data_IF_819776035519
#
_entry.id   IF_819776035519
#
_cell.length_a   1.000
_cell.length_b   1.000
_cell.length_c   1.000
_cell.angle_alpha   90.00
_cell.angle_beta   90.00
_cell.angle_gamma   90.00
#
_symmetry.space_group_name_H-M   'P 1'
#
loop_
_entity.id
_entity.type
_entity.pdbx_description
1 polymer ?
#
# COMPACT_ATOMS: atom_id res chain seq x y z
N UNK A 1 -21.35 -2.07 1.50
CA UNK A 1 -22.26 -0.80 3.01
C UNK A 1 -23.66 -1.36 2.39
N UNK A 2 -24.59 -1.63 2.76
CA UNK A 2 -26.10 -1.62 2.07
C UNK A 2 -27.10 -0.38 3.30
N UNK A 3 -27.61 0.96 2.48
CA UNK A 3 -28.54 1.96 2.98
C UNK A 3 -29.54 1.33 2.35
N UNK A 4 -30.86 1.59 3.26
CA UNK A 4 -32.10 2.08 3.07
C UNK A 4 -32.43 3.30 2.40
N UNK A 5 -33.00 3.51 1.34
CA UNK A 5 -33.45 4.59 1.00
C UNK A 5 -35.08 4.48 0.34
N UNK A 6 -35.69 5.25 0.09
CA UNK A 6 -37.16 5.57 -0.17
C UNK A 6 -37.12 6.40 -1.46
N UNK A 7 -38.24 5.85 -2.55
CA UNK A 7 -38.33 6.80 -3.81
C UNK A 7 -39.79 7.92 -3.74
N UNK A 8 -39.55 8.67 -4.62
CA UNK A 8 -40.86 9.52 -4.37
C UNK A 8 -42.42 8.70 -4.24
N UNK A 9 -42.49 7.53 -4.70
CA UNK A 9 -43.90 6.74 -4.22
C UNK A 9 -43.77 5.99 -3.05
N UNK A 10 -42.84 6.23 -2.14
CA UNK A 10 -42.68 5.59 -0.63
C UNK A 10 -42.51 3.68 -1.18
N UNK A 11 -41.49 3.46 -1.80
CA UNK A 11 -41.23 2.44 -2.20
C UNK A 11 -40.08 2.18 -1.70
N UNK A 12 -39.76 1.46 -0.47
CA UNK A 12 -38.11 1.29 -0.43
C UNK A 12 -37.43 0.54 -1.11
N UNK A 13 -35.83 1.04 -1.54
CA UNK A 13 -34.98 0.43 -1.89
C UNK A 13 -33.97 0.40 -1.44
N UNK A 14 -32.64 -0.40 -1.62
CA UNK A 14 -31.63 -0.55 -0.78
C UNK A 14 -30.20 -0.08 -1.66
N UNK A 15 -29.64 0.90 -1.03
CA UNK A 15 -28.44 1.16 -1.88
C UNK A 15 -27.30 0.81 -1.41
N UNK A 16 -26.39 -0.10 -2.00
CA UNK A 16 -25.08 -0.60 -1.39
C UNK A 16 -23.91 -0.17 -2.46
N UNK A 17 -23.21 0.32 -1.79
CA UNK A 17 -22.01 0.57 -2.13
C UNK A 17 -21.07 -0.51 -2.07
N UNK A 18 -20.05 -0.66 -3.14
CA UNK A 18 -19.43 -2.16 -3.53
C UNK A 18 -18.32 -1.88 -4.24
N UNK A 19 -17.24 -2.45 -3.40
CA UNK A 19 -15.85 -2.14 -3.97
C UNK A 19 -14.87 -3.02 -4.60
N UNK A 20 -14.42 -3.13 -6.14
CA UNK A 20 -13.60 -3.79 -6.31
C UNK A 20 -12.28 -3.55 -5.93
N UNK A 21 -11.19 -4.50 -6.58
CA UNK A 21 -9.94 -4.20 -6.85
C UNK A 21 -9.61 -2.59 -7.22
N UNK A 22 -10.41 -2.44 -8.43
CA UNK A 22 -9.47 -0.93 -9.16
C UNK A 22 -10.97 -0.01 -8.86
N UNK A 23 -11.92 -0.18 -8.01
CA UNK A 23 -12.80 0.90 -8.16
C UNK A 23 -13.83 0.70 -7.37
N UNK A 24 -14.52 1.92 -6.70
CA UNK A 24 -15.88 2.17 -5.82
C UNK A 24 -17.09 2.17 -6.43
N UNK A 25 -18.03 1.78 -6.27
CA UNK A 25 -19.49 1.98 -6.69
C UNK A 25 -20.68 1.70 -6.29
N UNK A 26 -21.76 2.62 -6.79
CA UNK A 26 -23.06 2.50 -6.36
C UNK A 26 -23.95 1.54 -6.89
N UNK A 27 -24.88 1.08 -6.51
CA UNK A 27 -26.08 0.12 -7.19
C UNK A 27 -27.06 0.23 -6.37
N UNK A 28 -27.96 -0.08 -6.87
CA UNK A 28 -29.70 0.12 -6.03
C UNK A 28 -30.10 -1.66 -6.52
N UNK A 29 -30.70 -2.15 -5.21
CA UNK A 29 -31.38 -3.36 -5.29
C UNK A 29 -32.71 -3.17 -4.60
N UNK A 30 -33.84 -3.56 -5.34
CA UNK A 30 -35.23 -3.59 -4.50
C UNK A 30 -35.64 -4.99 -3.63
N UNK A 31 -34.78 -5.41 -3.78
CA UNK A 31 -34.86 -6.38 -3.15
C UNK A 31 -33.59 -6.53 -1.63
N UNK A 32 -34.22 -7.07 -0.63
CA UNK A 32 -33.38 -7.00 0.87
C UNK A 32 -32.40 -7.83 0.40
N UNK A 33 -31.37 -8.11 0.44
CA UNK A 33 -30.52 -8.84 0.33
C UNK A 33 -29.89 -9.25 1.54
N UNK A 34 -29.98 -9.00 2.38
CA UNK A 34 -29.90 -9.58 4.02
C UNK A 34 -28.28 -9.41 4.19
N UNK A 35 -27.65 -8.40 3.91
CA UNK A 35 -25.68 -8.92 3.52
C UNK A 35 -25.22 -8.35 4.74
N UNK A 36 -23.91 -9.03 5.17
CA UNK A 36 -23.29 -8.48 6.14
C UNK A 36 -22.29 -7.69 5.90
N UNK A 37 -21.88 -6.91 6.60
CA UNK A 37 -20.72 -6.08 6.36
C UNK A 37 -19.34 -6.40 5.95
N UNK A 38 -18.63 -6.02 4.18
CA UNK A 38 -17.98 -6.82 3.88
C UNK A 38 -17.51 -8.61 3.16
N UNK A 39 -19.29 -8.24 2.79
CA UNK A 39 -19.46 -10.04 2.07
C UNK A 39 -19.28 -9.56 0.87
N UNK A 40 -18.91 -10.83 0.49
CA UNK A 40 -18.20 -11.05 -1.17
C UNK A 40 -19.98 -11.46 -2.21
N UNK A 41 -19.86 -10.47 -2.97
CA UNK A 41 -20.54 -10.49 -3.66
C UNK A 41 -20.76 -10.66 -5.08
N UNK A 42 -21.40 -11.99 -6.40
CA UNK A 42 -21.54 -11.36 -7.59
C UNK A 42 -22.51 -11.08 -8.37
N UNK A 43 -21.97 -10.03 -9.20
CA UNK A 43 -23.02 -9.13 -9.84
C UNK A 43 -23.04 -8.79 -11.10
N UNK A 44 -24.16 -8.57 -11.84
CA UNK A 44 -23.48 -7.94 -12.81
C UNK A 44 -23.74 -6.70 -13.21
N UNK A 45 -23.17 -6.06 -14.14
CA UNK A 45 -23.27 -4.50 -13.85
C UNK A 45 -23.40 -4.03 -15.29
N UNK A 46 -24.44 -3.27 -15.69
CA UNK A 46 -24.97 -2.61 -16.75
C UNK A 46 -23.94 -1.15 -17.35
N UNK A 47 -22.85 -1.56 -17.89
CA UNK A 47 -21.84 -0.28 -18.36
C UNK A 47 -22.32 0.78 -19.21
N UNK A 48 -23.51 0.50 -19.99
CA UNK A 48 -23.93 1.36 -21.01
C UNK A 48 -24.12 2.45 -20.69
N UNK A 49 -24.37 3.36 -19.96
CA UNK A 49 -23.94 4.42 -19.05
C UNK A 49 -22.65 4.95 -18.51
N UNK A 50 -21.50 4.35 -18.33
CA UNK A 50 -20.78 4.70 -17.62
C UNK A 50 -19.40 5.04 -18.82
N UNK A 51 -19.59 6.68 -18.55
CA UNK A 51 -18.73 7.13 -19.23
C UNK A 51 -17.26 6.83 -18.58
N UNK A 52 -16.04 7.28 -19.53
CA UNK A 52 -14.47 7.19 -19.30
C UNK A 52 -14.26 8.07 -17.62
N UNK A 53 -14.95 9.43 -18.00
CA UNK A 53 -14.82 10.47 -16.79
C UNK A 53 -15.46 9.80 -15.47
N UNK A 54 -16.45 8.81 -15.61
CA UNK A 54 -17.06 8.19 -14.18
C UNK A 54 -16.21 7.17 -13.64
N UNK A 55 -15.61 6.43 -14.58
CA UNK A 55 -14.30 5.32 -14.18
C UNK A 55 -12.85 5.70 -13.73
N UNK A 56 -12.57 7.38 -14.07
CA UNK A 56 -11.73 7.50 -12.97
C UNK A 56 -12.22 8.16 -12.25
N UNK A 57 -13.56 9.05 -11.98
CA UNK A 57 -13.94 9.28 -11.01
C UNK A 57 -13.53 8.34 -9.17
N UNK A 58 -13.63 8.50 -8.13
CA UNK A 58 -13.39 7.67 -6.77
C UNK A 58 -14.62 7.01 -7.00
N UNK A 59 -15.81 7.42 -7.38
CA UNK A 59 -17.28 6.19 -7.37
C UNK A 59 -17.95 7.03 -8.38
N UNK A 60 -18.43 5.56 -8.69
CA UNK A 60 -19.63 5.99 -9.17
C UNK A 60 -21.03 5.51 -9.20
N UNK A 61 -22.00 5.32 -10.00
CA UNK A 61 -23.28 4.91 -10.12
C UNK A 61 -23.42 3.76 -11.25
N UNK A 62 -23.53 2.89 -10.90
CA UNK A 62 -23.28 1.37 -12.31
C UNK A 62 -25.24 0.66 -11.52
N UNK A 63 -26.17 0.99 -12.33
CA UNK A 63 -27.13 -0.09 -12.22
C UNK A 63 -26.71 -1.67 -12.34
N UNK A 64 -27.34 -2.55 -11.21
CA UNK A 64 -26.63 -4.15 -11.19
C UNK A 64 -28.32 -4.98 -11.32
N UNK A 65 -27.44 -6.14 -11.72
CA UNK A 65 -28.51 -7.32 -11.13
C UNK A 65 -28.28 -8.49 -11.30
N UNK A 66 -28.43 -9.85 -10.97
CA UNK A 66 -28.17 -10.82 -10.70
C UNK A 66 -27.50 -11.15 -9.67
N UNK A 67 -27.65 -11.15 -8.24
CA UNK A 67 -26.80 -10.86 -6.87
C UNK A 67 -26.62 -11.96 -6.40
N UNK A 68 -25.90 -12.61 -6.23
CA UNK A 68 -25.40 -13.49 -5.95
C UNK A 68 -24.49 -13.65 -4.25
N UNK A 69 -24.42 -14.12 -3.61
CA UNK A 69 -23.45 -14.22 -2.41
C UNK A 69 -22.95 -15.11 -2.80
N UNK A 70 -21.35 -14.79 -2.48
CA UNK A 70 -20.56 -15.47 -2.79
C UNK A 70 -19.90 -15.90 -0.83
N UNK A 71 -19.88 -17.22 -0.77
CA UNK A 71 -18.62 -17.75 0.11
C UNK A 71 -17.78 -16.92 0.57
N UNK A 72 -17.04 -16.86 1.91
CA UNK A 72 -16.21 -16.23 2.34
C UNK A 72 -14.92 -16.80 1.27
N UNK A 73 -13.87 -15.81 0.98
CA UNK A 73 -12.59 -15.46 0.24
C UNK A 73 -11.91 -16.58 0.95
N UNK A 74 -11.97 -18.20 0.15
CA UNK A 74 -11.00 -18.92 0.90
C UNK A 74 -9.28 -18.17 0.44
N UNK A 75 -8.90 -17.57 1.39
CA UNK A 75 -7.46 -17.07 1.18
C UNK A 75 -6.47 -18.00 0.46
N UNK A 76 -5.42 -17.75 -0.31
CA UNK A 76 -4.30 -18.33 -0.41
C UNK A 76 -3.89 -18.70 1.15
N UNK A 77 -3.40 -20.17 0.88
CA UNK A 77 -2.63 -21.14 1.60
C UNK A 77 -1.85 -20.11 2.25
N UNK A 78 -0.77 -19.56 2.06
CA UNK A 78 0.41 -19.08 2.01
C UNK A 78 -0.40 -17.52 3.32
N UNK A 79 -1.07 -17.27 3.05
CA UNK A 79 -1.98 -15.84 3.80
C UNK A 79 -2.75 -16.42 5.15
N UNK A 80 -3.62 -18.07 4.57
CA UNK A 80 -3.76 -18.91 6.11
C UNK A 80 -3.03 -19.18 6.89
N UNK A 81 -1.81 -19.24 6.02
CA UNK A 81 -0.87 -19.64 6.94
C UNK A 81 -0.09 -18.92 7.95
N UNK A 82 -0.17 -17.44 7.83
CA UNK A 82 0.29 -16.65 8.51
C UNK A 82 -1.10 -15.63 9.32
N UNK A 83 -2.33 -16.10 9.28
CA UNK A 83 -3.60 -15.52 9.88
C UNK A 83 -3.58 -16.46 10.88
N UNK A 84 -3.51 -17.80 10.39
CA UNK A 84 -3.51 -18.63 11.05
C UNK A 84 -2.76 -19.11 12.63
N UNK A 85 -1.74 -17.99 13.01
CA UNK A 85 -0.87 -18.31 13.68
C UNK A 85 -1.36 -17.25 15.26
N UNK A 86 -2.16 -16.46 14.92
CA UNK A 86 -3.02 -15.77 15.90
C UNK A 86 -4.26 -16.14 16.22
N UNK A 87 -4.11 -15.85 17.59
CA UNK A 87 -5.62 -16.18 18.50
C UNK A 87 -6.77 -15.30 18.51
N UNK A 88 -5.68 -13.86 18.40
CA UNK A 88 -6.68 -12.71 18.63
C UNK A 88 -7.12 -12.11 17.20
N UNK A 89 -8.88 -11.52 17.03
CA UNK A 89 -8.93 -11.36 15.94
C UNK A 89 -8.54 -9.67 15.22
N UNK A 90 -8.28 -9.24 16.22
CA UNK A 90 -7.76 -8.11 15.74
C UNK A 90 -5.86 -8.29 15.98
N UNK A 91 -5.60 -9.17 16.36
CA UNK A 91 -4.38 -8.96 15.73
C UNK A 91 -4.18 -9.63 14.54
N UNK A 92 -4.43 -10.59 13.90
CA UNK A 92 -5.05 -11.34 12.58
C UNK A 92 -5.15 -10.33 12.07
N UNK A 93 -6.19 -9.35 12.15
CA UNK A 93 -6.43 -8.23 11.01
C UNK A 93 -5.52 -7.78 10.70
N UNK A 94 -4.57 -6.54 11.91
CA UNK A 94 -3.31 -6.28 11.72
C UNK A 94 -2.29 -6.63 10.96
N UNK A 95 -2.02 -8.02 11.07
CA UNK A 95 -0.90 -8.77 10.03
C UNK A 95 -1.69 -9.00 8.88
N UNK A 96 -2.74 -9.24 8.91
CA UNK A 96 -2.81 -9.50 7.12
C UNK A 96 -3.22 -8.18 6.62
N UNK A 97 -3.63 -6.72 7.31
CA UNK A 97 -3.33 -5.71 6.71
C UNK A 97 -2.00 -5.04 6.31
N UNK A 98 -1.26 -5.56 7.39
CA UNK A 98 0.83 -5.53 6.83
C UNK A 98 1.01 -5.93 6.28
N UNK A 99 0.75 -7.36 6.12
CA UNK A 99 1.76 -7.81 5.01
C UNK A 99 0.74 -8.34 3.66
N UNK A 100 -0.61 -8.52 3.67
CA UNK A 100 -1.32 -8.59 2.69
C UNK A 100 -2.34 -7.69 2.18
N UNK A 101 -2.24 -6.50 2.79
CA UNK A 101 -3.07 -5.54 2.05
C UNK A 101 -5.01 -5.42 2.88
N UNK A 102 -4.91 -6.75 3.54
CA UNK A 102 -6.37 -7.03 4.29
C UNK A 102 -7.00 -6.23 4.33
N UNK A 103 -8.20 -5.52 4.10
CA UNK A 103 -9.19 -4.45 4.61
C UNK A 103 -9.42 -5.22 5.84
N UNK A 104 -9.42 -3.65 6.85
CA UNK A 104 -9.33 -4.08 8.18
C UNK A 104 -10.98 -3.13 8.37
N UNK A 105 -11.32 -3.43 10.08
CA UNK A 105 -12.32 -3.07 10.05
C UNK A 105 -12.17 -1.52 10.43
N UNK A 106 -13.64 -0.78 10.90
CA UNK A 106 -14.05 0.80 11.57
C UNK A 106 -12.82 0.80 12.49
N UNK A 107 -13.16 0.13 13.58
CA UNK A 107 -12.22 0.16 14.98
C UNK A 107 -10.71 -0.17 15.01
N UNK A 108 -10.31 -0.79 14.37
CA UNK A 108 -8.94 -0.91 13.57
C UNK A 108 -8.17 0.10 13.51
N UNK A 109 -9.35 0.94 12.25
CA UNK A 109 -8.56 1.89 11.49
C UNK A 109 -9.01 3.19 12.02
N UNK A 110 -9.97 3.11 13.40
CA UNK A 110 -9.87 4.51 14.54
C UNK A 110 -8.60 4.18 14.96
N UNK A 111 -8.33 3.27 15.35
CA UNK A 111 -6.96 3.51 16.41
C UNK A 111 -5.74 3.72 15.70
N UNK A 112 -5.33 2.79 14.40
CA UNK A 112 -4.39 3.24 13.43
C UNK A 112 -4.24 4.61 13.49
N UNK A 113 -5.34 5.48 13.65
CA UNK A 113 -5.37 6.92 12.78
C UNK A 113 -5.14 7.79 13.84
N UNK A 114 -5.86 7.53 15.24
CA UNK A 114 -5.42 8.00 16.62
C UNK A 114 -4.10 8.50 16.91
N UNK A 115 -3.10 6.90 16.12
CA UNK A 115 -2.24 7.02 16.65
C UNK A 115 -1.34 7.56 15.43
N UNK A 116 -1.71 8.17 14.41
CA UNK A 116 -0.61 8.46 13.22
C UNK A 116 0.21 7.02 12.58
N UNK A 117 -0.05 6.45 12.79
CA UNK A 117 0.73 4.85 12.16
C UNK A 117 0.09 4.26 10.92
N UNK A 118 -1.09 4.93 10.20
CA UNK A 118 -1.86 4.58 8.99
C UNK A 118 -0.87 4.24 8.12
N UNK A 119 0.00 4.91 7.80
CA UNK A 119 1.25 4.98 6.81
C UNK A 119 1.97 3.95 7.04
N UNK A 120 2.00 3.05 8.28
CA UNK A 120 3.50 1.95 8.54
C UNK A 120 1.98 0.65 8.41
N UNK A 121 0.96 0.71 8.50
CA UNK A 121 0.40 -0.24 8.04
C UNK A 121 -0.18 -0.80 6.50
N UNK A 122 -0.46 0.51 5.82
CA UNK A 122 -0.80 0.79 4.59
C UNK A 122 0.33 0.22 3.68
N UNK A 123 0.50 -0.75 2.99
CA UNK A 123 1.64 -1.05 1.88
C UNK A 123 2.22 -0.22 1.21
N UNK A 124 3.62 0.29 1.23
CA UNK A 124 3.99 1.74 0.63
C UNK A 124 5.40 0.87 0.19
N UNK A 125 5.90 2.41 -0.16
CA UNK A 125 7.01 2.26 -1.58
C UNK A 125 8.39 2.21 0.43
N UNK A 126 8.00 2.67 1.42
CA UNK A 126 9.14 2.04 2.42
C UNK A 126 8.97 0.82 3.21
N UNK A 127 7.83 -0.05 2.59
CA UNK A 127 7.78 -1.67 2.75
C UNK A 127 8.66 -2.27 1.14
N UNK A 128 8.46 -1.49 0.32
CA UNK A 128 9.45 -2.23 -0.81
C UNK A 128 10.88 -2.55 -0.35
N UNK A 129 11.20 -0.65 -0.02
CA UNK A 129 12.22 -0.58 0.38
C UNK A 129 12.91 -1.43 1.61
N UNK A 130 12.46 -1.89 2.41
CA UNK A 130 12.59 -2.61 3.60
C UNK A 130 12.86 -3.63 3.33
N UNK A 131 11.90 -4.55 2.52
CA UNK A 131 12.13 -5.71 1.67
C UNK A 131 13.16 -6.05 0.75
N UNK A 132 13.76 -5.15 -0.06
CA UNK A 132 14.51 -4.44 -1.03
C UNK A 132 16.10 -4.94 -0.69
N UNK A 133 15.93 -4.05 0.88
CA UNK A 133 17.02 -4.22 1.49
C UNK A 133 17.56 -5.41 2.19
N UNK A 134 16.67 -6.28 2.65
CA UNK A 134 16.16 -7.19 3.68
C UNK A 134 16.51 -8.84 2.67
N UNK A 135 15.83 -8.81 1.47
CA UNK A 135 16.21 -9.91 0.82
C UNK A 135 17.60 -9.44 -0.24
N UNK A 136 18.54 -8.27 -0.42
CA UNK A 136 19.76 -8.30 -0.83
C UNK A 136 20.80 -8.16 0.31
N UNK A 137 20.47 -7.92 1.09
CA UNK A 137 21.38 -8.19 2.56
C UNK A 137 21.95 -9.85 2.93
N UNK A 138 20.46 -10.14 2.88
CA UNK A 138 20.76 -11.95 3.11
C UNK A 138 21.22 -12.23 1.63
N UNK A 139 21.14 -11.91 0.48
CA UNK A 139 20.96 -13.33 -0.86
C UNK A 139 22.38 -12.70 -1.10
N UNK A 140 23.13 -11.73 -1.06
CA UNK A 140 24.12 -10.80 -1.40
C UNK A 140 25.51 -11.43 -1.00
N UNK A 141 25.53 -12.13 0.33
CA UNK A 141 26.92 -12.70 0.61
C UNK A 141 26.97 -14.56 -0.42
N UNK A 142 25.67 -15.12 -0.29
CA UNK A 142 25.82 -15.83 -0.58
C UNK A 142 25.85 -16.49 -2.13
N UNK A 143 25.79 -15.20 -2.86
CA UNK A 143 25.38 -14.88 -4.36
C UNK A 143 26.93 -14.72 -4.61
N UNK A 144 27.56 -13.73 -3.57
CA UNK A 144 29.40 -13.45 -4.26
C UNK A 144 30.14 -14.42 -3.62
N UNK A 145 29.75 -15.73 -2.86
CA UNK A 145 30.21 -16.66 -3.22
C UNK A 145 30.78 -17.37 -4.12
N UNK A 146 29.16 -17.29 -4.61
CA UNK A 146 29.07 -18.49 -5.93
C UNK A 146 29.72 -17.40 -7.29
N UNK A 147 29.49 -16.23 -7.21
CA UNK A 147 30.01 -15.38 -8.01
C UNK A 147 30.94 -15.51 -8.74
N UNK A 148 32.01 -15.46 -7.46
CA UNK A 148 33.59 -15.09 -7.62
C UNK A 148 34.33 -16.22 -8.20
N UNK A 149 33.44 -17.68 -7.72
CA UNK A 149 33.90 -18.72 -8.28
C UNK A 149 33.30 -19.18 -9.51
N UNK A 150 32.26 -19.03 -9.94
CA UNK A 150 31.51 -19.16 -11.31
C UNK A 150 31.71 -18.76 -12.51
N UNK A 151 30.93 -17.12 -12.06
CA UNK A 151 30.97 -16.38 -12.50
C UNK A 151 31.35 -14.29 -12.73
N UNK A 152 32.81 -14.77 -12.53
CA UNK A 152 33.70 -13.12 -11.78
C UNK A 152 33.22 -11.84 -12.73
N UNK A 153 32.73 -12.25 -13.89
CA UNK A 153 32.36 -11.21 -15.15
C UNK A 153 31.39 -10.69 -14.59
N UNK A 154 29.93 -10.99 -14.12
CA UNK A 154 28.72 -10.64 -13.97
C UNK A 154 28.71 -9.79 -12.90
N UNK A 155 27.86 -8.42 -12.85
CA UNK A 155 27.36 -7.44 -11.97
C UNK A 155 26.81 -8.50 -10.82
N UNK A 156 27.09 -8.25 -9.82
CA UNK A 156 26.49 -8.71 -8.76
C UNK A 156 24.96 -8.11 -7.70
N UNK A 157 25.62 -6.86 -8.11
CA UNK A 157 24.41 -6.06 -7.99
C UNK A 157 22.81 -5.67 -8.78
N UNK A 158 23.27 -5.73 -10.29
CA UNK A 158 22.27 -5.74 -11.06
C UNK A 158 21.61 -7.30 -11.10
N UNK A 159 22.26 -8.47 -11.19
CA UNK A 159 21.88 -10.07 -10.99
C UNK A 159 21.14 -10.00 -9.81
N UNK A 160 21.37 -9.34 -8.68
CA UNK A 160 20.14 -9.41 -7.29
C UNK A 160 19.57 -8.63 -7.63
N UNK A 161 19.14 -7.22 -8.29
CA UNK A 161 18.46 -6.47 -8.43
C UNK A 161 17.16 -6.85 -8.95
N UNK A 162 17.30 -7.91 -10.25
CA UNK A 162 16.81 -8.45 -11.25
C UNK A 162 15.70 -9.59 -10.29
N UNK A 163 16.65 -10.70 -9.32
CA UNK A 163 15.65 -11.39 -8.78
C UNK A 163 14.72 -10.83 -7.78
N UNK A 164 15.46 -9.88 -6.88
CA UNK A 164 14.56 -9.24 -5.99
C UNK A 164 13.35 -8.54 -6.67
N UNK A 165 13.76 -7.92 -7.92
CA UNK A 165 12.50 -7.51 -8.46
C UNK A 165 11.44 -8.42 -8.90
N UNK A 166 11.94 -9.47 -9.24
CA UNK A 166 11.21 -10.84 -9.94
C UNK A 166 10.11 -11.21 -8.61
N UNK A 167 10.80 -11.69 -7.46
CA UNK A 167 10.23 -11.72 -6.16
C UNK A 167 8.65 -10.78 -5.32
N UNK A 168 9.72 -9.20 -5.70
CA UNK A 168 8.36 -7.95 -5.20
C UNK A 168 6.99 -8.16 -6.41
N UNK A 169 7.27 -9.10 -7.88
CA UNK A 169 6.47 -8.84 -8.52
C UNK A 169 5.32 -10.21 -8.03
N UNK A 170 5.84 -10.75 -7.88
CA UNK A 170 5.44 -12.16 -7.54
C UNK A 170 4.59 -12.05 -6.52
N UNK A 171 5.34 -11.32 -5.27
CA UNK A 171 4.61 -10.68 -4.29
C UNK A 171 3.25 -9.91 -4.64
N UNK A 172 3.19 -8.93 -5.80
CA UNK A 172 2.36 -8.10 -6.09
C UNK A 172 1.35 -8.93 -6.31
N UNK A 173 1.60 -10.76 -7.41
CA UNK A 173 0.49 -11.42 -7.58
C UNK A 173 -0.19 -11.86 -6.31
N UNK A 174 0.30 -11.94 -5.22
CA UNK A 174 -0.31 -12.60 -3.85
C UNK A 174 -0.75 -11.65 -3.82
N UNK A 175 -1.00 -10.48 -3.19
CA UNK A 175 -1.52 -9.41 -2.45
C UNK A 175 -2.40 -8.46 -3.46
N UNK A 176 -2.65 -9.36 -4.85
CA UNK A 176 -3.86 -8.97 -5.75
C UNK A 176 -3.53 -7.68 -6.23
N UNK A 177 -2.34 -7.29 -6.70
CA UNK A 177 -1.90 -5.90 -7.37
C UNK A 177 -2.54 -4.38 -6.30
N UNK A 178 -2.54 -4.11 -5.19
CA UNK A 178 -2.75 -3.30 -4.59
C UNK A 178 -2.18 -1.94 -5.08
N UNK A 179 -3.49 -0.99 -5.77
CA UNK A 179 -3.02 0.09 -5.94
C UNK A 179 -1.49 1.06 -5.79
N UNK A 180 -1.20 0.84 -4.48
CA UNK A 180 -0.28 1.25 -3.53
C UNK A 180 1.08 0.56 -3.98
N UNK A 181 0.97 -0.30 -3.69
CA UNK A 181 1.92 -1.10 -4.07
C UNK A 181 2.53 -0.89 -5.39
N UNK A 182 1.80 -1.29 -5.79
CA UNK A 182 1.90 -1.39 -7.60
C UNK A 182 2.52 0.01 -8.04
N UNK A 183 2.20 1.55 -7.55
CA UNK A 183 3.25 2.81 -7.51
C UNK A 183 4.40 2.51 -7.21
N UNK A 184 4.39 2.09 -6.57
CA UNK A 184 5.89 1.55 -5.57
C UNK A 184 6.82 1.03 -6.35
N UNK A 185 6.14 -0.14 -6.33
CA UNK A 185 7.02 -1.14 -7.49
C UNK A 185 7.39 -0.31 -9.12
N UNK A 186 6.49 0.42 -9.36
CA UNK A 186 7.03 1.44 -10.74
C UNK A 186 8.21 1.86 -10.25
N UNK A 187 7.47 3.43 -9.35
CA UNK A 187 8.70 3.99 -8.67
C UNK A 187 9.86 3.26 -8.51
N UNK A 188 10.50 2.32 -7.67
CA UNK A 188 11.29 1.27 -7.41
C UNK A 188 12.18 1.15 -8.70
N UNK A 189 11.03 0.56 -9.61
CA UNK A 189 11.87 -0.10 -11.36
C UNK A 189 12.43 1.39 -11.72
N UNK A 190 11.58 2.23 -11.91
CA UNK A 190 12.08 3.39 -12.39
C UNK A 190 13.69 4.16 -11.84
N UNK A 191 13.72 4.22 -10.31
CA UNK A 191 14.86 4.69 -9.79
C UNK A 191 15.91 3.45 -9.89
N UNK A 192 15.89 2.19 -10.34
CA UNK A 192 16.71 1.23 -10.36
C UNK A 192 17.11 1.51 -11.93
N UNK A 193 16.17 1.77 -12.43
CA UNK A 193 16.92 2.22 -14.20
C UNK A 193 17.86 3.30 -14.34
N UNK A 194 17.34 3.85 -13.53
CA UNK A 194 18.19 5.62 -13.29
C UNK A 194 19.54 5.25 -12.79
N UNK A 195 19.42 4.55 -12.26
CA UNK A 195 20.86 4.43 -11.29
C UNK A 195 21.58 3.73 -12.44
N UNK A 196 21.02 2.67 -13.28
CA UNK A 196 21.81 1.52 -13.87
C UNK A 196 22.29 3.18 -15.14
N UNK A 197 21.62 3.35 -15.57
CA UNK A 197 22.42 4.45 -16.09
C UNK A 197 23.16 5.85 -15.70
N UNK A 198 23.17 5.51 -14.58
CA UNK A 198 24.70 6.81 -13.50
C UNK A 198 23.78 8.31 -13.51
N UNK A 199 22.18 8.08 -13.42
CA UNK A 199 21.75 9.49 -13.54
C UNK A 199 21.22 9.79 -12.18
N UNK A 200 21.39 11.19 -11.92
CA UNK A 200 20.98 11.13 -10.19
C UNK A 200 19.68 11.35 -9.98
N UNK A 201 19.73 10.43 -8.94
CA UNK A 201 18.17 10.14 -8.67
C UNK A 201 17.23 11.49 -7.68
N UNK A 202 18.01 11.97 -7.13
CA UNK A 202 17.95 13.10 -6.58
C UNK A 202 17.52 14.25 -6.74
N UNK A 203 16.75 14.48 -8.02
CA UNK A 203 16.10 15.74 -9.02
C UNK A 203 15.24 15.87 -9.25
N UNK A 204 14.44 17.23 -9.35
CA UNK A 204 12.67 17.56 -9.46
C UNK A 204 12.59 17.15 -10.86
N UNK A 205 13.53 16.63 -11.86
CA UNK A 205 13.18 16.11 -13.00
C UNK A 205 13.00 15.12 -12.49
N UNK A 206 13.68 13.78 -13.01
CA UNK A 206 13.20 12.93 -12.27
C UNK A 206 12.14 11.95 -11.30
N UNK A 207 11.82 12.96 -10.43
CA UNK A 207 10.28 12.90 -9.73
C UNK A 207 9.17 13.04 -10.62
N UNK A 208 9.41 14.07 -11.74
CA UNK A 208 8.50 14.69 -12.53
C UNK A 208 8.28 14.13 -13.88
N UNK A 209 9.47 12.63 -14.55
CA UNK A 209 9.41 11.75 -15.08
C UNK A 209 8.46 10.49 -14.42
N UNK A 210 8.93 10.44 -13.27
CA UNK A 210 8.36 8.99 -12.40
C UNK A 210 6.79 9.82 -12.01
N UNK A 211 6.32 11.27 -11.80
CA UNK A 211 4.67 11.24 -11.96
C UNK A 211 4.42 10.82 -12.94
N UNK A 212 4.66 11.56 -14.31
CA UNK A 212 4.14 11.18 -15.68
C UNK A 212 4.20 9.71 -15.89
N UNK A 213 5.50 8.83 -15.47
CA UNK A 213 5.20 7.45 -16.29
C UNK A 213 3.78 6.60 -15.47
N UNK A 214 3.70 6.95 -14.16
CA UNK A 214 3.10 6.36 -13.23
C UNK A 214 1.48 6.58 -13.94
N UNK A 215 1.37 8.12 -14.70
CA UNK A 215 0.16 8.63 -15.05
C UNK A 215 -0.49 7.58 -16.20
N UNK A 216 0.99 7.75 -16.91
CA UNK A 216 0.68 7.16 -18.37
C UNK A 216 0.39 5.72 -18.17
N UNK A 217 0.87 4.94 -16.87
CA UNK A 217 0.05 3.36 -17.22
C UNK A 217 -0.38 3.21 -16.43
N UNK A 218 -1.24 4.81 -15.36
CA UNK A 218 -2.50 4.29 -14.71
C UNK A 218 -2.86 5.49 -14.04
N UNK A 219 -3.66 5.81 -15.49
CA UNK A 219 -4.16 7.27 -15.44
C UNK A 219 -5.10 7.58 -13.94
N UNK A 220 -5.97 7.11 -13.17
CA UNK A 220 -6.38 6.88 -12.09
C UNK A 220 -5.92 7.16 -11.05
N UNK A 221 -4.86 6.77 -11.15
CA UNK A 221 -4.19 7.50 -9.73
C UNK A 221 -4.14 8.77 -9.53
N UNK A 222 -4.43 10.00 -10.44
CA UNK A 222 -4.42 11.09 -10.47
C UNK A 222 -5.44 11.63 -9.47
N UNK A 223 -6.56 10.90 -9.58
CA UNK A 223 -7.59 11.04 -8.84
C UNK A 223 -7.07 10.62 -7.45
N UNK A 224 -6.28 10.15 -7.14
CA UNK A 224 -6.19 9.15 -5.68
C UNK A 224 -5.26 9.83 -4.47
N UNK A 225 -6.14 10.05 -3.72
CA UNK A 225 -5.26 10.59 -2.26
C UNK A 225 -4.06 9.92 -2.27
N UNK A 226 -3.96 8.71 -2.08
CA UNK A 226 -2.96 7.98 -1.69
C UNK A 226 -1.79 8.49 -2.90
N UNK A 227 -1.97 8.41 -3.86
CA UNK A 227 -1.07 9.04 -4.81
C UNK A 227 -0.71 10.32 -4.77
N UNK A 228 -1.28 11.38 -4.42
CA UNK A 228 -1.02 12.71 -3.77
C UNK A 228 -0.12 12.76 -2.72
N UNK A 229 -0.39 11.65 -1.32
CA UNK A 229 0.47 11.88 -0.63
C UNK A 229 1.70 10.89 -0.70
N UNK A 230 2.03 10.58 -1.71
CA UNK A 230 3.45 9.55 -1.74
C UNK A 230 4.24 10.56 -2.59
N UNK A 231 3.64 11.13 -3.66
CA UNK A 231 4.64 12.37 -4.40
C UNK A 231 4.73 13.44 -3.54
N UNK A 232 3.97 13.94 -2.87
CA UNK A 232 4.15 15.14 -1.43
C UNK A 232 5.16 14.58 -0.38
N UNK A 233 5.22 13.13 -0.15
CA UNK A 233 6.07 12.52 0.79
C UNK A 233 7.90 12.79 0.11
N UNK A 234 7.55 12.14 -1.14
CA UNK A 234 8.91 12.05 -2.10
C UNK A 234 9.34 13.52 -2.06
N UNK A 235 8.52 14.36 -2.70
CA UNK A 235 9.20 15.69 -2.66
C UNK A 235 9.62 16.20 -1.57
N UNK A 236 8.99 16.35 -0.47
CA UNK A 236 9.42 16.86 0.64
C UNK A 236 10.64 16.34 1.16
N UNK A 237 11.36 14.81 0.71
CA UNK A 237 12.52 14.03 1.17
C UNK A 237 13.05 14.95 0.18
N UNK A 238 13.10 15.13 -0.89
CA UNK A 238 14.04 15.26 -2.01
C UNK A 238 14.09 17.18 -1.83
N UNK A 239 13.15 17.52 -1.10
CA UNK A 239 13.80 19.03 -0.41
C UNK A 239 14.29 19.05 0.87
N UNK A 240 14.49 18.01 1.64
CA UNK A 240 15.36 18.01 2.62
C UNK A 240 16.52 17.60 2.29
N UNK A 241 16.51 16.60 1.07
CA UNK A 241 17.77 15.83 0.96
C UNK A 241 18.86 17.33 0.04
N UNK A 242 17.96 18.14 -0.67
CA UNK A 242 18.88 19.19 -1.65
C UNK A 242 18.86 20.37 -0.54
N UNK A 243 18.54 20.63 0.59
CA UNK A 243 18.98 21.96 1.42
C UNK A 243 19.71 21.54 3.06
N UNK A 244 19.89 20.10 3.45
CA UNK A 244 20.16 19.63 4.84
C UNK A 244 21.21 18.35 4.68
N UNK A 245 21.38 17.68 3.77
CA UNK A 245 21.62 16.38 3.61
C UNK A 245 23.03 16.46 3.86
N UNK A 246 24.05 17.45 3.32
CA UNK A 246 25.29 17.94 3.70
C UNK A 246 25.99 18.56 5.12
N UNK A 247 24.46 18.54 5.82
CA UNK A 247 25.02 19.73 6.87
C UNK A 247 25.51 19.16 8.37
N UNK A 248 25.22 17.90 8.00
CA UNK A 248 24.75 16.90 9.39
C UNK A 248 25.42 15.60 9.16
N UNK A 249 25.66 14.78 10.44
CA UNK A 249 26.30 13.21 10.36
C UNK A 249 24.94 11.95 9.74
N UNK A 250 25.59 11.06 9.23
CA UNK A 250 24.21 10.31 8.58
C UNK A 250 22.95 9.90 9.97
N UNK A 251 23.91 9.29 11.02
CA UNK A 251 22.52 9.42 12.10
C UNK A 251 21.32 10.45 12.20
N UNK A 252 22.46 11.67 12.14
CA UNK A 252 21.06 12.86 13.03
C UNK A 252 20.31 13.36 11.52
N UNK A 253 20.95 13.15 10.32
CA UNK A 253 20.13 12.99 8.96
C UNK A 253 18.86 12.54 9.03
N UNK A 254 19.28 11.03 9.39
CA UNK A 254 17.96 9.97 9.37
C UNK A 254 17.06 10.65 10.26
N UNK A 255 17.08 10.79 11.41
CA UNK A 255 16.42 11.19 12.38
C UNK A 255 15.73 12.38 12.08
N UNK A 256 16.55 13.87 11.56
CA UNK A 256 15.99 14.94 11.30
C UNK A 256 15.19 14.75 9.75
N UNK A 257 15.24 13.78 9.07
CA UNK A 257 14.43 13.71 8.10
C UNK A 257 12.98 13.12 8.40
N UNK A 258 13.33 11.98 9.48
CA UNK A 258 11.48 11.82 9.72
C UNK A 258 10.84 12.72 10.44
N UNK A 259 11.44 13.82 11.39
CA UNK A 259 11.08 14.49 11.78
C UNK A 259 10.17 15.64 10.81
N UNK A 260 11.27 15.84 10.14
CA UNK A 260 10.72 16.81 9.31
C UNK A 260 9.83 16.24 7.77
N UNK A 261 9.77 14.94 7.56
CA UNK A 261 8.70 14.88 6.50
C UNK A 261 7.08 14.72 7.67
N UNK A 262 7.11 14.34 9.17
CA UNK A 262 6.26 13.96 9.87
C UNK A 262 5.33 15.49 9.56
N UNK A 263 6.43 16.85 10.23
CA UNK A 263 6.18 17.73 9.84
C UNK A 263 5.20 18.62 8.93
N UNK A 264 5.67 17.94 7.79
CA UNK A 264 5.89 18.68 6.71
C UNK A 264 4.41 18.11 5.71
N UNK A 265 4.19 16.60 6.24
CA UNK A 265 2.66 15.84 5.73
C UNK A 265 1.46 16.16 6.90
N UNK A 266 1.51 16.96 7.86
CA UNK A 266 0.65 17.25 8.54
C UNK A 266 -0.28 18.46 8.14
N UNK A 267 -0.01 19.47 7.83
CA UNK A 267 -0.67 20.12 6.49
C UNK A 267 -1.60 19.57 5.37
N UNK A 268 -1.06 18.40 4.74
CA UNK A 268 -1.94 18.03 3.64
C UNK A 268 -2.53 16.81 4.31
N UNK A 269 -2.28 15.93 5.55
CA UNK A 269 -2.82 14.98 6.03
C UNK A 269 -4.16 15.44 6.73
N UNK A 270 -4.19 16.49 7.32
CA UNK A 270 -5.19 17.37 8.16
C UNK A 270 -5.98 18.06 6.99
N UNK A 271 -5.88 18.64 6.02
CA UNK A 271 -6.89 18.41 4.99
C UNK A 271 -8.09 17.19 4.74
N UNK A 272 -7.55 16.34 4.44
CA UNK A 272 -8.07 15.46 4.01
C UNK A 272 -8.88 14.79 4.72
N UNK A 273 -7.84 14.53 6.51
CA UNK A 273 -8.23 13.67 7.32
C UNK A 273 -8.34 14.50 9.04
N UNK A 274 -9.44 15.56 9.03
CA UNK A 274 -9.17 15.95 10.17
C UNK A 274 -9.42 15.87 11.31
N UNK A 275 -8.52 14.93 11.94
CA UNK A 275 -8.57 14.13 13.19
C UNK A 275 -6.94 14.75 13.79
N UNK A 276 -7.23 15.23 14.76
CA UNK A 276 -5.31 15.56 15.71
C UNK A 276 -5.91 14.81 17.12
N UNK A 277 -4.83 14.20 17.26
CA UNK A 277 -4.41 13.64 18.35
C UNK A 277 -3.00 13.56 18.64
N UNK A 278 -2.51 13.85 20.13
CA UNK A 278 -1.53 14.08 20.69
C UNK A 278 -0.76 13.01 20.34
N UNK A 279 -1.15 11.69 20.62
CA UNK A 279 -0.51 10.28 20.22
C UNK A 279 -0.32 10.20 18.58
N UNK A 280 -0.22 11.08 17.96
CA UNK A 280 0.01 10.44 16.66
C UNK A 280 1.99 11.54 16.59
N UNK A 281 2.29 11.82 17.40
CA UNK A 281 3.72 12.43 17.34
C UNK A 281 4.39 11.24 17.58
N UNK A 282 3.57 10.04 18.48
CA UNK A 282 4.08 8.85 18.96
C UNK A 282 4.69 8.28 17.50
N UNK A 283 4.25 8.46 15.99
CA UNK A 283 4.28 8.02 14.86
C UNK A 283 5.74 8.34 14.22
N UNK A 284 6.48 9.06 14.57
CA UNK A 284 8.08 9.38 14.77
C UNK A 284 8.66 8.90 15.19
N UNK A 285 8.63 8.14 16.68
CA UNK A 285 9.38 7.21 17.07
C UNK A 285 8.88 5.78 16.37
N UNK A 286 7.65 5.38 16.26
CA UNK A 286 7.25 4.50 15.57
C UNK A 286 7.39 3.99 14.30
N UNK A 287 7.64 4.96 12.93
CA UNK A 287 8.32 5.08 11.86
C UNK A 287 9.96 4.58 12.13
N UNK A 288 10.49 4.96 13.07
CA UNK A 288 12.01 4.67 13.20
C UNK A 288 12.04 3.12 13.75
N UNK A 289 11.40 2.69 15.22
CA UNK A 289 11.25 1.21 15.05
C UNK A 289 10.74 0.30 14.11
N UNK A 290 9.71 0.81 13.48
CA UNK A 290 9.26 -0.06 12.19
C UNK A 290 10.53 -0.76 11.19
N UNK A 291 11.39 -0.12 11.32
CA UNK A 291 12.49 -0.40 10.30
C UNK A 291 13.28 -1.68 10.75
N UNK A 292 13.19 -2.12 12.12
CA UNK A 292 13.73 -3.17 12.97
C UNK A 292 12.50 -4.12 13.14
N UNK A 293 11.20 -3.77 13.56
CA UNK A 293 10.31 -4.41 13.62
C UNK A 293 9.43 -5.42 12.45
N UNK A 294 9.19 -4.17 11.39
CA UNK A 294 9.13 -5.04 10.25
C UNK A 294 9.66 -6.64 9.78
N UNK A 295 11.26 -6.51 9.74
CA UNK A 295 11.73 -7.74 9.21
C UNK A 295 11.76 -8.41 10.30
N UNK A 296 11.86 -8.25 11.55
CA UNK A 296 11.63 -9.55 12.72
C UNK A 296 10.27 -10.07 12.91
N UNK A 297 9.34 -9.27 13.08
CA UNK A 297 7.95 -10.13 12.76
C UNK A 297 7.68 -10.88 11.68
N UNK A 298 7.82 -10.30 10.19
CA UNK A 298 8.22 -11.07 8.82
C UNK A 298 8.79 -12.65 9.11
N UNK A 299 10.34 -12.87 9.87
CA UNK A 299 10.97 -13.63 10.37
C UNK A 299 10.29 -14.69 10.96
N UNK A 300 9.39 -14.21 12.22
CA UNK A 300 8.90 -14.91 13.36
C UNK A 300 7.81 -15.43 12.43
N UNK A 301 6.95 -14.96 11.52
CA UNK A 301 5.70 -15.26 10.82
C UNK A 301 6.15 -17.06 9.90
N UNK A 302 7.12 -16.39 9.62
CA UNK A 302 8.07 -17.64 8.28
C UNK A 302 8.48 -19.00 9.00
N UNK A 303 8.84 -18.91 10.62
CA UNK A 303 8.94 -19.68 11.09
C UNK A 303 8.21 -20.41 12.33
N UNK A 304 6.67 -19.67 12.15
CA UNK A 304 5.31 -20.14 13.00
C UNK A 304 5.44 -19.45 14.26
N UNK A 305 6.47 -18.89 14.66
CA UNK A 305 6.22 -18.25 15.58
C UNK A 305 5.62 -16.97 15.62
N UNK A 306 4.60 -16.41 15.00
CA UNK A 306 4.21 -15.06 14.86
C UNK A 306 3.10 -15.09 16.06
N UNK A 307 2.86 -15.57 16.88
CA UNK A 307 2.11 -15.30 18.05
C UNK A 307 3.18 -14.88 19.78
N UNK A 308 4.10 -15.26 19.70
CA UNK A 308 5.13 -14.35 20.24
C UNK A 308 5.04 -12.80 20.29
N UNK A 309 4.71 -12.14 19.59
CA UNK A 309 4.54 -10.77 19.75
C UNK A 309 3.30 -10.18 19.40
#
# INVERSE_FOLDING_TARGET
HQYIKYNKKNKKYWVLKLQTENFTFYTTSFKDLNLSKNQFLSLRIITHNINFKDYLSKSFYAPSYDFEKLKEKEYNPIISYFLNQHTNEKIKEFYGALFFALPISLELRNDVNYYGIAHLIAISGYHIGLLFSLIFFILAPIYSFFQKRYFPYRNLRLDLSILIFALLLAYACLIGFVPSFVRSLIMAFWIFYLLCKNIKIINFVTLFCSILLCISLYPRLLFSIGFLFSILGVFYIFLYMHHFANKFNNLINIILLNIWTFFAMVLPVLYFFPLISYQQILGIILSGIFVIFYPLVLFLHLINYGDLL
#
